data_IF_490725697966
#
_entry.id   IF_490725697966
#
_cell.length_a   1.000
_cell.length_b   1.000
_cell.length_c   1.000
_cell.angle_alpha   90.00
_cell.angle_beta   90.00
_cell.angle_gamma   90.00
#
_symmetry.space_group_name_H-M   'P 1'
#
loop_
_entity.id
_entity.type
_entity.pdbx_description
1 polymer ?
#
# COMPACT_ATOMS: atom_id res chain seq x y z
N UNK A 1 -54.32 8.14 6.04
CA UNK A 1 -53.10 8.59 4.81
C UNK A 1 -52.06 7.93 5.33
N UNK A 2 -51.31 7.18 4.60
CA UNK A 2 -50.35 6.48 4.85
C UNK A 2 -49.43 7.21 4.29
N UNK A 3 -48.06 7.48 5.22
CA UNK A 3 -46.78 8.35 5.56
C UNK A 3 -46.14 7.18 4.65
N UNK A 4 -45.04 7.47 3.05
CA UNK A 4 -43.51 6.97 3.23
C UNK A 4 -43.15 7.26 1.78
N UNK A 5 -42.31 8.36 1.94
CA UNK A 5 -41.59 8.76 0.91
C UNK A 5 -40.45 8.40 0.58
N UNK A 6 -39.80 7.23 -0.14
CA UNK A 6 -38.72 6.46 -0.33
C UNK A 6 -37.81 7.86 -1.12
N UNK A 7 -37.11 8.30 0.57
CA UNK A 7 -35.88 8.73 0.18
C UNK A 7 -34.69 8.07 -1.08
N UNK A 8 -35.17 8.12 -2.15
CA UNK A 8 -34.17 7.75 -3.10
C UNK A 8 -33.18 8.27 -3.15
N UNK A 9 -31.88 8.09 -1.74
CA UNK A 9 -31.06 8.38 -1.43
C UNK A 9 -29.83 8.05 -2.35
N UNK A 10 -28.97 7.80 -3.22
CA UNK A 10 -27.98 6.64 -3.46
C UNK A 10 -26.68 6.99 -2.48
N UNK A 11 -26.43 5.50 -1.87
CA UNK A 11 -25.69 5.07 -1.24
C UNK A 11 -24.53 5.72 -1.80
N UNK A 12 -23.44 6.68 -1.09
CA UNK A 12 -22.07 6.26 -1.16
C UNK A 12 -21.70 6.04 0.10
N UNK A 13 -20.67 5.32 0.32
CA UNK A 13 -19.52 5.28 -0.48
C UNK A 13 -18.99 3.51 -1.00
N UNK A 14 -18.96 3.98 -2.32
CA UNK A 14 -17.53 2.50 -3.23
C UNK A 14 -16.75 3.89 -3.32
N UNK A 15 -15.98 3.59 -1.66
CA UNK A 15 -14.08 3.49 -1.36
C UNK A 15 -13.81 2.75 -2.60
N UNK A 16 -13.73 2.76 -3.91
CA UNK A 16 -12.91 2.74 -4.52
C UNK A 16 -11.68 3.71 -4.04
N UNK A 17 -10.53 2.78 -3.07
CA UNK A 17 -9.51 2.80 -2.93
C UNK A 17 -9.10 2.82 -4.31
N UNK A 18 -8.78 4.27 -4.83
CA UNK A 18 -7.79 4.32 -5.46
C UNK A 18 -6.71 3.95 -5.09
N UNK A 19 -6.89 2.82 -4.56
CA UNK A 19 -5.43 2.10 -4.81
C UNK A 19 -4.61 2.52 -6.03
N UNK A 20 -4.10 4.04 -6.36
CA UNK A 20 -2.78 4.10 -7.00
C UNK A 20 -2.03 2.36 -7.05
N UNK A 21 -2.41 1.90 -7.81
CA UNK A 21 -1.39 0.53 -8.51
C UNK A 21 -0.78 0.65 -8.62
N UNK A 22 0.34 1.38 -8.04
CA UNK A 22 1.87 1.74 -7.81
C UNK A 22 1.95 0.11 -7.49
N UNK A 23 2.34 -0.80 -8.78
CA UNK A 23 3.02 -1.74 -8.52
C UNK A 23 4.42 -1.87 -8.10
N UNK A 24 4.81 -2.03 -6.80
CA UNK A 24 6.20 -1.83 -6.67
C UNK A 24 6.91 -2.36 -7.26
N UNK A 25 7.88 -1.78 -7.44
CA UNK A 25 9.08 -2.39 -7.98
C UNK A 25 9.13 -3.54 -7.56
N UNK A 26 10.20 -4.48 -8.57
CA UNK A 26 10.45 -5.87 -8.27
C UNK A 26 11.22 -5.80 -7.33
N UNK A 27 12.14 -4.89 -6.70
CA UNK A 27 13.07 -4.80 -5.24
C UNK A 27 11.88 -4.18 -4.26
N UNK A 28 11.30 -3.45 -4.36
CA UNK A 28 10.37 -2.98 -3.41
C UNK A 28 9.40 -4.43 -2.51
N UNK A 29 8.76 -4.78 -3.64
CA UNK A 29 7.90 -5.96 -3.52
C UNK A 29 8.63 -7.20 -2.59
N UNK A 30 10.19 -7.80 -2.86
CA UNK A 30 11.14 -8.51 -2.47
C UNK A 30 11.01 -7.79 -0.96
N UNK A 31 11.50 -6.66 -0.59
CA UNK A 31 12.01 -6.17 0.83
C UNK A 31 10.69 -6.00 1.14
N UNK A 32 9.50 -5.91 1.05
CA UNK A 32 8.11 -5.62 1.76
C UNK A 32 7.89 -7.06 2.28
N UNK A 33 7.93 -7.97 0.98
CA UNK A 33 7.76 -9.51 1.46
C UNK A 33 8.67 -9.97 2.23
N UNK A 34 10.02 -9.92 2.60
CA UNK A 34 11.06 -10.40 3.79
C UNK A 34 11.00 -9.30 4.82
N UNK A 35 11.03 -8.26 5.06
CA UNK A 35 9.97 -8.03 5.79
C UNK A 35 8.64 -8.67 6.64
N UNK A 36 8.16 -9.17 5.91
CA UNK A 36 6.52 -9.31 6.52
C UNK A 36 6.99 -10.43 7.33
N UNK A 37 7.82 -11.40 6.41
CA UNK A 37 8.26 -12.59 7.18
C UNK A 37 9.16 -12.27 8.37
N UNK A 38 10.25 -11.75 8.33
CA UNK A 38 10.97 -11.07 9.56
C UNK A 38 10.24 -10.86 10.61
N UNK A 39 8.66 -9.98 10.48
CA UNK A 39 7.79 -9.47 11.33
C UNK A 39 7.16 -11.07 12.23
N UNK A 40 6.73 -11.72 10.73
CA UNK A 40 6.36 -13.42 11.60
C UNK A 40 7.39 -14.27 12.11
N UNK A 41 8.04 -14.21 12.09
CA UNK A 41 9.58 -14.33 12.38
C UNK A 41 10.05 -14.04 13.90
N UNK A 42 9.45 -12.74 14.19
CA UNK A 42 10.18 -12.08 15.51
C UNK A 42 11.81 -11.37 14.90
N UNK A 43 12.05 -11.69 13.85
CA UNK A 43 13.31 -11.12 13.16
C UNK A 43 13.37 -9.54 13.36
N UNK A 44 12.78 -8.85 14.83
CA UNK A 44 13.19 -7.69 14.60
C UNK A 44 14.48 -6.65 13.73
N UNK A 45 15.13 -6.98 14.04
CA UNK A 45 16.52 -7.06 13.55
C UNK A 45 16.49 -6.99 12.05
N UNK A 46 15.79 -7.55 11.11
CA UNK A 46 16.14 -8.06 9.75
C UNK A 46 14.68 -7.61 9.38
N UNK A 47 13.68 -7.22 9.94
CA UNK A 47 12.64 -6.07 9.29
C UNK A 47 12.91 -4.92 9.69
N UNK A 48 14.36 -4.32 10.26
CA UNK A 48 14.54 -3.16 10.09
C UNK A 48 15.81 -3.02 9.33
N UNK A 49 16.27 -4.03 8.86
CA UNK A 49 17.01 -3.94 7.60
C UNK A 49 16.65 -4.02 6.46
N UNK A 50 15.67 -4.23 6.11
CA UNK A 50 14.30 -4.76 5.20
C UNK A 50 13.90 -3.30 4.99
N UNK A 51 13.52 -2.71 5.99
CA UNK A 51 13.07 -1.05 5.87
C UNK A 51 13.83 -0.30 5.54
N UNK A 52 15.17 -0.59 5.95
CA UNK A 52 16.55 0.10 5.63
C UNK A 52 16.76 0.54 3.98
N UNK A 53 16.96 -0.83 3.77
CA UNK A 53 16.93 -1.09 1.98
C UNK A 53 16.02 -0.51 1.05
N UNK A 54 14.59 -0.73 1.89
CA UNK A 54 13.52 -0.24 1.07
C UNK A 54 13.05 1.32 0.70
N UNK A 55 13.87 1.95 2.04
CA UNK A 55 13.83 3.70 1.97
C UNK A 55 15.25 3.91 0.82
N UNK A 56 16.43 3.20 1.09
CA UNK A 56 17.17 3.53 0.34
C UNK A 56 16.98 2.95 -1.14
N UNK A 57 16.34 2.14 -1.49
CA UNK A 57 15.76 1.85 -3.17
C UNK A 57 14.77 3.21 -3.50
N UNK A 58 13.80 3.64 -2.70
CA UNK A 58 12.85 4.32 -2.71
C UNK A 58 13.67 5.92 -2.84
N UNK A 59 14.70 5.83 -2.42
CA UNK A 59 15.63 7.24 -2.26
C UNK A 59 16.60 7.32 -3.56
N UNK A 60 16.72 6.25 -4.13
CA UNK A 60 17.45 6.18 -5.49
C UNK A 60 16.45 6.70 -6.69
N UNK A 61 16.48 7.11 -7.68
CA UNK A 61 15.77 7.31 -9.06
C UNK A 61 15.80 6.01 -9.74
N UNK A 62 16.02 4.89 -9.48
CA UNK A 62 15.75 3.75 -10.00
C UNK A 62 14.13 3.08 -9.76
N UNK A 63 13.95 3.78 -8.48
CA UNK A 63 12.80 3.62 -8.02
C UNK A 63 11.59 3.89 -9.09
N UNK A 64 10.87 3.08 -10.02
CA UNK A 64 9.95 3.35 -11.02
C UNK A 64 8.58 3.90 -10.47
N UNK A 65 8.89 3.21 -8.78
CA UNK A 65 7.81 4.00 -8.57
C UNK A 65 7.68 4.93 -7.92
N UNK A 66 8.80 6.06 -8.43
CA UNK A 66 8.59 7.68 -8.65
C UNK A 66 8.19 7.70 -9.93
N UNK A 67 6.40 7.93 -9.80
CA UNK A 67 5.44 8.44 -11.26
C UNK A 67 6.18 9.78 -11.42
N UNK A 68 7.00 10.10 -12.88
CA UNK A 68 7.26 11.69 -12.71
C UNK A 68 6.20 12.32 -12.89
N UNK A 69 6.72 13.71 -12.35
CA UNK A 69 6.13 14.97 -11.91
C UNK A 69 5.24 15.74 -13.08
#
# INVERSE_FOLDING_TARGET
MPTQRPDDRPAPPETHHAETQFTPCDPCHHLTLAEAEANAEFDWSKATDCRVLLKRHQATAECSARKPV
#
